data_IF_614851920866
#
_entry.id   IF_614851920866
#
_cell.length_a   1.000
_cell.length_b   1.000
_cell.length_c   1.000
_cell.angle_alpha   90.00
_cell.angle_beta   90.00
_cell.angle_gamma   90.00
#
_symmetry.space_group_name_H-M   'P 1'
#
loop_
_entity.id
_entity.type
_entity.pdbx_description
1 polymer ?
#
# COMPACT_ATOMS: atom_id res chain seq x y z
N UNK A 1 -24.70 -22.07 14.77
CA UNK A 1 -25.04 -22.94 16.44
C UNK A 1 -24.07 -22.70 17.02
N UNK A 2 -24.03 -22.37 18.37
CA UNK A 2 -22.65 -22.70 19.45
C UNK A 2 -23.19 -23.97 19.95
N UNK A 3 -22.00 -24.62 19.66
CA UNK A 3 -22.27 -26.19 20.02
C UNK A 3 -21.95 -26.54 21.64
N UNK A 4 -23.17 -27.28 21.46
CA UNK A 4 -23.00 -28.18 23.29
C UNK A 4 -21.95 -27.68 24.49
N UNK A 5 -21.12 -28.21 24.06
CA UNK A 5 -19.70 -28.26 24.51
C UNK A 5 -19.27 -26.74 24.98
N UNK A 6 -19.17 -25.68 23.87
CA UNK A 6 -19.13 -24.43 24.28
C UNK A 6 -19.40 -23.94 25.62
N UNK A 7 -21.41 -24.32 25.27
CA UNK A 7 -22.15 -23.98 25.90
C UNK A 7 -22.08 -24.26 27.63
N UNK A 8 -21.37 -25.76 27.70
CA UNK A 8 -20.83 -25.97 29.28
C UNK A 8 -19.82 -25.77 29.30
N UNK A 9 -19.07 -25.05 28.88
CA UNK A 9 -17.37 -24.11 29.01
C UNK A 9 -17.87 -22.88 29.61
N UNK A 10 -19.03 -22.18 28.89
CA UNK A 10 -19.29 -21.08 29.23
C UNK A 10 -19.96 -20.90 30.87
N UNK A 11 -20.78 -21.96 30.93
CA UNK A 11 -21.60 -22.51 32.52
C UNK A 11 -20.50 -22.86 33.25
N UNK A 12 -19.39 -23.67 32.64
CA UNK A 12 -18.10 -24.22 33.79
C UNK A 12 -17.28 -22.56 34.45
N UNK A 13 -17.06 -21.61 32.93
CA UNK A 13 -16.54 -20.51 33.30
C UNK A 13 -17.49 -19.64 34.68
N UNK A 14 -19.03 -19.76 34.43
CA UNK A 14 -19.47 -18.83 35.02
C UNK A 14 -19.90 -19.32 36.41
N UNK A 15 -19.75 -20.12 36.66
CA UNK A 15 -19.68 -21.10 37.92
C UNK A 15 -18.57 -20.94 38.45
N UNK A 16 -17.55 -21.33 38.09
CA UNK A 16 -15.78 -21.11 38.97
C UNK A 16 -15.85 -19.90 38.94
N UNK A 17 -16.24 -18.76 38.54
CA UNK A 17 -15.81 -17.70 38.49
C UNK A 17 -16.97 -17.09 40.11
N UNK A 18 -18.26 -17.50 40.10
CA UNK A 18 -18.78 -17.64 40.87
C UNK A 18 -18.34 -18.14 42.45
N UNK A 19 -17.89 -19.72 42.21
CA UNK A 19 -17.27 -20.21 43.36
C UNK A 19 -16.29 -19.58 44.00
N UNK A 20 -15.39 -18.86 42.77
CA UNK A 20 -14.17 -18.05 43.25
C UNK A 20 -14.45 -16.93 44.18
N UNK A 21 -15.70 -16.20 43.80
CA UNK A 21 -16.20 -15.09 44.28
C UNK A 21 -16.50 -15.48 46.09
N UNK A 22 -17.29 -16.88 46.01
CA UNK A 22 -17.62 -16.96 47.25
C UNK A 22 -16.50 -17.62 47.99
N UNK A 23 -15.41 -18.28 47.84
CA UNK A 23 -14.87 -18.94 48.54
C UNK A 23 -13.14 -17.91 48.63
N UNK A 24 -13.17 -16.81 48.13
CA UNK A 24 -11.82 -16.13 47.88
C UNK A 24 -11.60 -15.30 49.20
N UNK A 25 -12.67 -15.32 50.41
CA UNK A 25 -12.24 -15.04 51.31
C UNK A 25 -11.85 -15.76 52.26
N UNK A 26 -11.98 -17.35 52.20
CA UNK A 26 -11.43 -18.60 53.06
C UNK A 26 -10.52 -19.09 52.40
N UNK A 27 -9.86 -18.81 51.20
CA UNK A 27 -8.61 -19.26 50.59
C UNK A 27 -7.09 -18.95 50.93
N UNK A 28 -6.16 -19.60 50.94
CA UNK A 28 -4.81 -19.31 51.70
C UNK A 28 -4.31 -18.19 50.07
N UNK A 29 -3.63 -18.03 50.42
CA UNK A 29 -2.86 -16.67 49.28
C UNK A 29 -2.48 -17.41 48.10
N UNK A 30 -1.53 -18.67 48.11
CA UNK A 30 -1.52 -19.09 46.86
C UNK A 30 -2.27 -19.80 46.39
N UNK A 31 -3.25 -20.32 46.87
CA UNK A 31 -4.30 -21.29 46.30
C UNK A 31 -5.66 -20.30 45.68
N UNK A 32 -5.99 -18.88 46.27
CA UNK A 32 -6.43 -17.98 45.46
C UNK A 32 -5.80 -17.18 43.82
N UNK A 33 -4.16 -17.78 44.39
CA UNK A 33 -3.76 -17.17 42.56
C UNK A 33 -3.52 -18.09 41.46
N UNK A 34 -3.56 -19.51 42.23
CA UNK A 34 -4.18 -20.81 41.36
C UNK A 34 -5.40 -20.56 40.81
N UNK A 35 -6.46 -20.57 41.28
CA UNK A 35 -7.75 -20.62 40.86
C UNK A 35 -8.30 -19.50 40.42
N UNK A 36 -7.54 -18.32 40.42
CA UNK A 36 -7.48 -17.04 39.91
C UNK A 36 -6.96 -17.20 38.23
N UNK A 37 -5.52 -17.91 38.24
CA UNK A 37 -4.93 -18.14 36.81
C UNK A 37 -5.67 -18.83 36.06
N UNK A 38 -6.07 -20.06 36.75
CA UNK A 38 -7.08 -21.08 36.02
C UNK A 38 -8.21 -20.25 35.08
N UNK A 39 -8.90 -19.79 36.06
CA UNK A 39 -10.05 -18.96 35.35
C UNK A 39 -9.60 -18.22 34.09
N UNK A 40 -8.69 -17.61 34.49
CA UNK A 40 -8.06 -16.27 33.59
C UNK A 40 -7.72 -17.21 32.22
N UNK A 41 -6.79 -18.58 32.02
CA UNK A 41 -6.46 -19.27 31.27
C UNK A 41 -7.63 -19.72 30.50
N UNK A 42 -9.13 -20.26 31.22
CA UNK A 42 -9.79 -20.88 31.09
C UNK A 42 -10.31 -19.05 29.67
N UNK A 43 -10.83 -18.37 29.91
CA UNK A 43 -11.23 -17.24 28.99
C UNK A 43 -10.61 -17.46 28.07
N UNK A 44 -8.82 -17.26 27.98
CA UNK A 44 -8.33 -16.98 27.06
C UNK A 44 -8.78 -18.39 26.15
N UNK A 45 -8.61 -19.26 26.45
CA UNK A 45 -8.84 -19.97 25.98
C UNK A 45 -10.53 -20.31 25.06
N UNK A 46 -11.15 -19.86 26.06
CA UNK A 46 -12.71 -19.63 25.41
C UNK A 46 -12.20 -18.33 24.39
N UNK A 47 -11.74 -17.52 24.06
CA UNK A 47 -11.66 -16.05 23.18
C UNK A 47 -10.96 -16.79 22.20
N UNK A 48 -10.05 -17.62 22.37
CA UNK A 48 -8.48 -17.68 21.47
C UNK A 48 -9.93 -18.93 20.31
N UNK A 49 -10.20 -20.02 20.75
CA UNK A 49 -11.53 -21.08 20.06
C UNK A 49 -12.36 -20.37 19.37
N UNK A 50 -13.04 -19.12 19.81
CA UNK A 50 -14.06 -18.46 19.17
C UNK A 50 -14.05 -17.72 17.62
N UNK A 51 -14.18 -19.18 16.82
CA UNK A 51 -15.16 -18.26 15.35
C UNK A 51 -14.17 -17.62 14.49
N UNK A 52 -13.89 -17.96 13.36
CA UNK A 52 -13.65 -17.91 12.30
C UNK A 52 -14.48 -16.93 11.40
N UNK A 53 -14.61 -15.72 11.59
CA UNK A 53 -15.84 -15.01 10.82
C UNK A 53 -15.70 -15.50 9.17
N UNK A 54 -16.86 -16.90 8.94
CA UNK A 54 -16.62 -16.65 7.62
C UNK A 54 -17.51 -15.11 6.35
N UNK A 55 -16.85 -14.70 5.94
CA UNK A 55 -16.63 -13.17 5.31
C UNK A 55 -17.35 -14.10 3.97
N UNK A 56 -18.96 -13.86 4.40
CA UNK A 56 -19.69 -13.55 3.10
C UNK A 56 -19.44 -12.49 1.75
N UNK A 57 -18.51 -12.89 1.00
CA UNK A 57 -18.43 -11.02 0.15
C UNK A 57 -19.80 -11.13 -0.44
N UNK A 58 -20.81 -10.12 0.23
CA UNK A 58 -21.94 -9.82 -0.97
C UNK A 58 -20.96 -8.85 -1.65
N UNK A 59 -20.39 -8.96 -2.86
CA UNK A 59 -20.83 -8.07 -4.08
C UNK A 59 -22.01 -6.95 -3.98
N UNK A 60 -21.93 -5.88 -3.80
CA UNK A 60 -22.39 -5.03 -4.07
C UNK A 60 -22.46 -4.10 -5.81
N UNK A 61 -22.90 -4.86 -6.62
CA UNK A 61 -23.08 -4.48 -8.08
C UNK A 61 -23.71 -3.19 -7.40
N UNK A 62 -22.77 -1.61 -7.95
CA UNK A 62 -23.42 -0.49 -8.31
C UNK A 62 -24.36 -0.50 -9.12
N UNK A 63 -25.98 -0.09 -8.82
CA UNK A 63 -26.92 0.32 -9.91
C UNK A 63 -26.62 1.24 -10.62
N UNK A 64 -26.41 1.28 -11.78
CA UNK A 64 -25.90 2.29 -12.48
C UNK A 64 -27.15 2.95 -13.35
N UNK A 65 -28.04 3.86 -12.79
CA UNK A 65 -28.90 4.79 -13.51
C UNK A 65 -29.38 4.67 -14.95
N UNK A 66 -30.78 3.99 -15.29
CA UNK A 66 -31.15 3.52 -16.49
C UNK A 66 -31.70 4.96 -16.57
N UNK A 67 -31.50 4.97 -18.08
CA UNK A 67 -31.76 5.78 -19.42
C UNK A 67 -31.87 4.82 -20.49
N UNK A 68 -32.97 4.68 -20.90
CA UNK A 68 -33.84 3.18 -21.66
C UNK A 68 -33.92 3.83 -23.56
N UNK A 69 -33.88 3.56 -24.07
CA UNK A 69 -32.56 2.68 -24.94
C UNK A 69 -32.69 3.59 -26.88
N UNK A 70 -31.63 3.39 -27.35
CA UNK A 70 -32.13 2.94 -29.03
C UNK A 70 -31.68 1.74 -29.37
N UNK A 71 -32.56 1.13 -30.20
CA UNK A 71 -32.26 -0.08 -30.86
C UNK A 71 -31.38 -0.63 -31.63
N UNK A 72 -29.86 -1.24 -31.23
CA UNK A 72 -29.31 -2.25 -32.47
C UNK A 72 -29.29 -3.05 -32.31
N UNK A 73 -30.03 -4.09 -32.31
CA UNK A 73 -29.67 -5.81 -32.17
C UNK A 73 -28.33 -6.37 -33.02
N UNK A 74 -27.78 -6.05 -32.93
CA UNK A 74 -25.85 -7.08 -32.86
C UNK A 74 -26.22 -8.48 -32.35
N UNK A 75 -26.72 -9.74 -32.88
CA UNK A 75 -26.10 -11.28 -32.27
C UNK A 75 -25.20 -11.32 -31.83
N UNK A 76 -24.49 -11.40 -30.58
CA UNK A 76 -23.57 -11.74 -29.77
C UNK A 76 -23.81 -13.39 -30.00
N UNK A 77 -22.78 -14.25 -30.31
CA UNK A 77 -23.17 -15.43 -30.15
C UNK A 77 -22.73 -15.64 -28.62
N UNK A 78 -23.87 -16.68 -28.03
CA UNK A 78 -24.01 -16.78 -26.37
C UNK A 78 -23.02 -17.17 -25.53
N UNK A 79 -22.56 -16.01 -24.62
CA UNK A 79 -21.01 -16.61 -23.64
C UNK A 79 -21.16 -17.92 -23.55
N UNK A 80 -19.90 -18.79 -24.38
CA UNK A 80 -19.65 -20.12 -23.85
C UNK A 80 -19.50 -19.81 -22.32
N UNK A 81 -20.35 -20.55 -21.35
CA UNK A 81 -19.71 -20.70 -19.90
C UNK A 81 -19.22 -21.82 -19.71
N UNK A 82 -17.43 -21.60 -19.78
CA UNK A 82 -16.55 -22.46 -19.47
C UNK A 82 -17.30 -23.35 -17.51
N UNK A 83 -17.64 -24.14 -17.38
CA UNK A 83 -17.83 -24.35 -16.28
C UNK A 83 -16.78 -25.24 -15.76
N UNK A 84 -15.33 -24.89 -15.83
CA UNK A 84 -14.44 -25.46 -15.27
C UNK A 84 -13.76 -23.80 -14.18
N UNK A 85 -13.62 -24.66 -13.14
CA UNK A 85 -13.57 -23.33 -11.79
C UNK A 85 -12.12 -23.12 -12.05
N UNK A 86 -10.96 -22.10 -11.69
CA UNK A 86 -10.24 -21.91 -11.87
C UNK A 86 -8.96 -22.61 -10.98
N UNK A 87 -9.70 -23.24 -9.90
CA UNK A 87 -8.85 -24.21 -9.45
C UNK A 87 -8.24 -25.72 -10.23
N UNK A 88 -9.19 -26.04 -11.17
CA UNK A 88 -8.65 -27.15 -12.42
C UNK A 88 -8.00 -26.39 -13.28
N UNK A 89 -8.00 -25.28 -13.62
CA UNK A 89 -7.28 -24.39 -14.48
C UNK A 89 -5.24 -24.66 -14.30
N UNK A 90 -5.48 -23.99 -12.50
CA UNK A 90 -4.26 -23.80 -12.32
C UNK A 90 -3.52 -25.68 -11.32
N UNK A 91 -4.72 -26.68 -11.54
CA UNK A 91 -4.15 -27.80 -11.39
C UNK A 91 -3.43 -28.74 -12.62
N UNK A 92 -4.14 -28.33 -13.51
CA UNK A 92 -3.54 -28.68 -14.79
C UNK A 92 -2.26 -27.74 -15.64
N UNK A 93 -2.19 -26.25 -14.91
CA UNK A 93 -0.84 -25.58 -15.12
C UNK A 93 0.29 -26.78 -14.33
N UNK A 94 -0.26 -26.73 -13.15
CA UNK A 94 0.74 -27.45 -12.17
C UNK A 94 1.17 -28.89 -12.48
N UNK A 95 0.08 -29.81 -13.05
CA UNK A 95 0.74 -31.19 -13.57
C UNK A 95 1.35 -30.89 -14.94
N UNK A 96 1.21 -30.22 -15.72
CA UNK A 96 2.22 -29.69 -17.15
C UNK A 96 3.54 -29.46 -16.43
N UNK A 97 3.80 -28.68 -15.34
CA UNK A 97 4.95 -28.45 -15.11
C UNK A 97 5.62 -29.84 -14.00
N UNK A 98 5.12 -30.98 -13.58
CA UNK A 98 5.71 -31.79 -12.83
C UNK A 98 5.70 -33.32 -13.81
N UNK A 99 5.47 -33.03 -14.89
CA UNK A 99 5.47 -34.17 -15.50
C UNK A 99 6.62 -34.10 -16.73
N UNK A 100 7.81 -33.81 -17.05
CA UNK A 100 8.60 -34.13 -18.11
C UNK A 100 8.89 -35.00 -18.75
N UNK A 101 7.79 -35.00 -19.86
CA UNK A 101 7.32 -35.95 -20.60
C UNK A 101 7.47 -35.34 -22.00
N UNK A 102 8.26 -35.85 -22.80
CA UNK A 102 8.44 -34.85 -24.35
C UNK A 102 7.00 -35.17 -25.31
N UNK A 103 6.23 -34.06 -25.76
CA UNK A 103 5.25 -34.25 -26.73
C UNK A 103 5.61 -34.26 -27.43
N UNK A 104 5.49 -35.49 -28.83
CA UNK A 104 6.23 -35.45 -30.39
C UNK A 104 6.31 -34.31 -31.06
N UNK A 105 7.04 -34.43 -31.63
CA UNK A 105 7.64 -33.38 -32.77
C UNK A 105 6.71 -33.26 -33.85
N UNK A 106 6.02 -32.54 -33.60
CA UNK A 106 5.33 -32.08 -35.43
C UNK A 106 6.29 -32.06 -36.57
N UNK A 107 5.80 -33.33 -37.20
CA UNK A 107 6.59 -33.42 -38.38
C UNK A 107 5.75 -32.23 -39.28
N UNK A 108 6.86 -31.46 -39.69
CA UNK A 108 6.49 -30.46 -40.89
C UNK A 108 7.50 -30.99 -41.99
N UNK A 109 7.03 -31.88 -42.69
CA UNK A 109 7.35 -32.18 -44.11
C UNK A 109 7.93 -30.74 -45.12
N UNK A 110 9.16 -30.92 -44.60
CA UNK A 110 9.98 -30.11 -45.65
C UNK A 110 9.42 -31.00 -47.50
N UNK A 111 8.94 -30.54 -48.47
CA UNK A 111 8.54 -30.81 -49.37
C UNK A 111 9.63 -29.98 -50.28
N UNK A 112 10.71 -30.96 -50.28
CA UNK A 112 11.62 -30.85 -51.85
C UNK A 112 11.13 -30.87 -53.06
N UNK A 113 10.39 -29.78 -53.41
CA UNK A 113 10.12 -30.15 -55.21
C UNK A 113 11.69 -29.85 -55.83
N UNK A 114 12.23 -30.82 -56.01
CA UNK A 114 12.84 -30.90 -57.40
C UNK A 114 12.48 -30.41 -58.41
N UNK A 115 12.69 -29.80 -58.65
CA UNK A 115 11.99 -28.61 -60.07
C UNK A 115 13.31 -29.66 -61.50
N UNK A 116 12.70 -30.70 -61.52
CA UNK A 116 13.59 -31.57 -63.23
C UNK A 116 13.61 -30.58 -64.13
N UNK A 117 14.57 -29.51 -64.53
CA UNK A 117 14.88 -28.86 -66.22
C UNK A 117 14.98 -29.81 -67.15
N UNK A 118 14.27 -30.67 -68.13
CA UNK A 118 14.70 -31.22 -68.80
C UNK A 118 14.59 -30.03 -70.44
N UNK A 119 16.54 -30.30 -69.96
CA UNK A 119 17.07 -29.62 -71.72
C UNK A 119 16.79 -30.51 -72.67
N UNK A 120 15.76 -30.16 -73.31
CA UNK A 120 15.77 -30.51 -74.90
C UNK A 120 16.91 -29.94 -76.05
N UNK A 121 17.76 -30.67 -76.59
CA UNK A 121 18.88 -30.23 -77.32
C UNK A 121 17.96 -29.66 -78.79
N UNK A 122 17.88 -28.12 -78.85
CA UNK A 122 17.70 -27.33 -79.92
C UNK A 122 19.17 -26.50 -80.00
N UNK A 123 20.04 -26.74 -81.23
CA UNK A 123 21.24 -25.47 -81.42
C UNK A 123 20.59 -24.04 -81.95
N UNK A 124 20.37 -23.22 -80.76
CA UNK A 124 20.64 -21.87 -81.26
C UNK A 124 21.81 -21.15 -81.32
N UNK A 125 21.61 -20.92 -82.67
CA UNK A 125 22.55 -20.25 -83.35
C UNK A 125 23.17 -18.69 -82.72
N UNK A 126 23.69 -18.53 -81.64
CA UNK A 126 24.48 -16.84 -80.69
C UNK A 126 24.96 -16.38 -82.08
N UNK A 127 23.62 -15.50 -82.24
CA UNK A 127 24.34 -13.99 -83.14
C UNK A 127 24.31 -12.90 -81.59
N UNK A 128 25.74 -12.64 -81.65
CA UNK A 128 25.51 -11.57 -80.33
C UNK A 128 24.92 -10.04 -81.34
N UNK A 129 23.79 -10.22 -80.26
CA UNK A 129 23.34 -8.69 -80.74
C UNK A 129 23.67 -7.76 -79.30
N UNK A 130 24.09 -6.99 -79.62
CA UNK A 130 24.90 -5.43 -78.46
C UNK A 130 23.49 -5.10 -78.34
N UNK A 131 22.38 -6.03 -77.03
CA UNK A 131 21.36 -5.53 -76.80
C UNK A 131 21.75 -5.09 -74.85
N UNK A 132 21.61 -3.83 -74.43
CA UNK A 132 21.61 -3.35 -73.26
C UNK A 132 22.19 -4.19 -72.42
N UNK A 133 23.22 -4.52 -71.53
CA UNK A 133 23.49 -4.51 -70.73
C UNK A 133 23.10 -4.09 -69.59
N UNK A 134 22.03 -4.73 -68.43
CA UNK A 134 21.15 -3.70 -67.18
C UNK A 134 22.18 -4.37 -66.13
N UNK A 135 22.88 -3.95 -65.76
CA UNK A 135 23.82 -4.24 -64.55
C UNK A 135 22.86 -3.91 -63.50
N UNK A 136 22.53 -4.87 -62.87
CA UNK A 136 21.54 -4.91 -61.96
C UNK A 136 22.48 -4.50 -60.37
N UNK A 137 21.90 -3.04 -60.06
CA UNK A 137 22.49 -2.04 -58.50
C UNK A 137 22.53 -3.43 -57.25
N UNK A 138 23.26 -3.14 -56.36
CA UNK A 138 23.52 -3.71 -55.31
C UNK A 138 22.54 -3.27 -54.32
N UNK A 139 21.35 -4.06 -54.09
CA UNK A 139 20.23 -3.59 -53.26
C UNK A 139 20.85 -4.01 -51.80
N UNK A 140 21.10 -2.98 -51.43
CA UNK A 140 21.25 -3.35 -49.50
C UNK A 140 20.51 -2.86 -48.80
N UNK A 141 19.79 -3.89 -48.06
CA UNK A 141 18.80 -3.39 -47.20
C UNK A 141 18.64 -2.28 -46.06
N UNK A 142 17.93 -1.32 -46.48
CA UNK A 142 18.72 -0.03 -45.06
C UNK A 142 17.86 -0.66 -43.60
N UNK A 143 17.41 -1.60 -43.63
CA UNK A 143 16.86 -2.30 -42.05
C UNK A 143 17.12 -3.40 -42.22
N UNK A 144 18.26 -3.98 -41.15
CA UNK A 144 18.18 -5.08 -40.99
C UNK A 144 17.25 -5.91 -39.51
N UNK A 145 17.07 -7.01 -40.06
CA UNK A 145 15.88 -7.99 -38.53
C UNK A 145 16.74 -7.67 -37.20
N UNK A 146 17.86 -8.05 -37.62
CA UNK A 146 18.44 -7.33 -36.18
C UNK A 146 18.29 -5.69 -35.11
N UNK A 147 17.96 -4.70 -36.32
CA UNK A 147 18.48 -3.84 -36.03
C UNK A 147 16.77 -3.48 -35.40
N UNK A 148 15.87 -4.28 -36.32
CA UNK A 148 13.98 -4.08 -36.01
C UNK A 148 13.73 -4.52 -34.69
N UNK A 149 14.70 -5.58 -34.09
CA UNK A 149 14.85 -6.24 -32.92
C UNK A 149 15.12 -5.78 -31.69
N UNK A 150 16.27 -4.92 -31.80
CA UNK A 150 17.18 -4.27 -30.82
C UNK A 150 16.13 -3.08 -30.49
N UNK A 151 15.50 -2.18 -31.62
CA UNK A 151 14.25 -0.78 -31.26
C UNK A 151 13.03 -1.71 -30.24
N UNK A 152 12.62 -2.70 -30.74
CA UNK A 152 11.65 -3.58 -29.75
C UNK A 152 12.25 -3.80 -28.50
N UNK A 153 13.18 -4.18 -28.62
CA UNK A 153 14.03 -4.28 -26.78
C UNK A 153 14.15 -3.37 -26.32
N UNK A 154 14.47 -2.21 -26.75
CA UNK A 154 14.82 -0.98 -25.92
C UNK A 154 13.54 -0.31 -25.86
N UNK A 155 12.45 -0.16 -26.69
CA UNK A 155 11.12 0.57 -26.53
C UNK A 155 10.49 -0.38 -25.20
N UNK A 156 10.85 -1.70 -24.79
CA UNK A 156 10.44 -2.40 -23.89
C UNK A 156 11.20 -2.37 -22.46
N UNK A 157 12.58 -2.18 -22.49
CA UNK A 157 12.98 -1.19 -21.92
C UNK A 157 12.57 -0.07 -21.40
N UNK A 158 12.31 0.32 -22.28
CA UNK A 158 12.17 1.68 -21.71
C UNK A 158 10.84 1.88 -21.05
N UNK A 159 9.63 1.36 -21.85
CA UNK A 159 8.60 1.16 -20.97
C UNK A 159 8.16 0.38 -19.77
N UNK A 160 8.79 -0.50 -19.58
CA UNK A 160 9.58 -1.26 -17.99
C UNK A 160 9.78 0.45 -17.09
N UNK A 161 11.35 1.00 -17.31
CA UNK A 161 11.64 1.95 -16.18
C UNK A 161 10.50 3.14 -15.95
N UNK A 162 9.76 3.39 -17.05
CA UNK A 162 8.87 4.47 -17.10
C UNK A 162 7.99 4.02 -15.87
N UNK A 163 7.31 2.65 -16.25
CA UNK A 163 5.87 1.90 -15.15
C UNK A 163 6.96 1.95 -13.87
N UNK A 164 8.48 1.59 -13.54
CA UNK A 164 8.56 1.53 -12.05
C UNK A 164 9.16 3.24 -11.93
N UNK A 165 9.40 3.76 -12.30
CA UNK A 165 9.31 5.24 -12.03
C UNK A 165 7.82 5.73 -11.61
N UNK A 166 7.16 5.22 -12.33
CA UNK A 166 5.73 6.02 -11.79
C UNK A 166 5.18 5.24 -10.59
N UNK A 167 5.53 3.77 -10.42
CA UNK A 167 5.60 3.00 -9.24
C UNK A 167 6.29 3.71 -8.19
N UNK A 168 7.37 4.35 -8.51
CA UNK A 168 7.77 4.82 -7.33
C UNK A 168 7.81 6.24 -7.15
N UNK A 169 7.21 6.92 -7.77
CA UNK A 169 6.90 8.44 -7.63
C UNK A 169 5.32 7.98 -6.77
N UNK A 170 4.89 6.96 -6.91
CA UNK A 170 3.57 6.64 -6.13
C UNK A 170 3.76 6.42 -5.07
N UNK A 171 4.65 5.45 -4.20
CA UNK A 171 5.22 4.95 -3.44
C UNK A 171 5.83 5.77 -2.58
N UNK A 172 6.68 6.69 -3.35
CA UNK A 172 7.05 8.02 -2.29
C UNK A 172 6.36 8.95 -1.93
N UNK A 173 5.10 9.72 -2.77
CA UNK A 173 4.13 10.32 -2.37
C UNK A 173 3.22 9.76 -1.16
N UNK A 174 3.01 8.77 -1.31
CA UNK A 174 1.99 7.79 -0.64
C UNK A 174 2.48 7.69 1.07
N UNK A 175 4.07 7.98 0.88
CA UNK A 175 4.92 7.35 2.17
C UNK A 175 4.95 8.63 2.54
N UNK A 176 5.39 10.39 2.10
CA UNK A 176 5.24 11.08 2.48
C UNK A 176 3.53 12.21 2.99
N UNK A 177 2.78 11.46 2.50
CA UNK A 177 1.55 11.44 2.80
C UNK A 177 1.51 10.89 4.62
N UNK A 178 2.07 9.68 4.41
CA UNK A 178 1.72 9.14 5.74
C UNK A 178 2.69 9.64 7.13
N UNK A 179 3.53 9.80 6.41
CA UNK A 179 4.60 10.91 7.57
C UNK A 179 4.16 11.55 7.79
N UNK A 180 3.14 12.69 6.99
CA UNK A 180 2.48 14.17 7.01
C UNK A 180 1.23 13.94 8.56
N UNK A 181 0.48 12.68 7.97
CA UNK A 181 -0.67 11.94 9.11
C UNK A 181 -0.04 12.01 10.08
N UNK A 182 1.11 10.65 10.11
CA UNK A 182 2.12 10.93 11.59
C UNK A 182 2.31 11.88 12.28
N UNK A 183 2.89 12.80 11.66
CA UNK A 183 3.54 14.47 12.40
C UNK A 183 2.45 15.03 12.77
N UNK A 184 1.08 14.84 12.31
CA UNK A 184 -0.16 16.06 12.63
C UNK A 184 -0.54 14.99 14.05
N UNK A 185 -0.57 13.89 13.64
CA UNK A 185 -1.51 13.18 15.11
C UNK A 185 -0.84 13.24 15.97
N UNK A 186 0.82 12.82 15.67
CA UNK A 186 1.55 13.21 17.08
C UNK A 186 1.89 14.68 17.41
N UNK A 187 1.90 15.98 16.79
CA UNK A 187 1.63 17.41 17.15
C UNK A 187 0.49 17.13 18.01
N UNK A 188 -0.65 16.94 17.37
CA UNK A 188 -2.42 16.52 18.16
C UNK A 188 -2.01 16.39 19.43
N UNK A 189 -1.59 15.10 19.48
CA UNK A 189 -1.20 14.92 20.80
C UNK A 189 -0.45 15.46 21.42
N UNK A 190 0.74 16.11 21.77
CA UNK A 190 1.45 16.58 22.34
C UNK A 190 0.73 17.97 22.47
N UNK A 191 -0.01 18.85 21.80
CA UNK A 191 -0.81 19.80 21.84
C UNK A 191 -1.57 19.31 22.82
N UNK A 192 -2.53 17.90 22.84
CA UNK A 192 -3.66 17.62 23.80
C UNK A 192 -3.36 17.04 25.21
N UNK A 193 -1.73 17.20 25.56
CA UNK A 193 -1.06 16.45 26.54
C UNK A 193 -0.74 18.10 27.49
N UNK A 194 -0.61 18.96 26.70
CA UNK A 194 -0.05 20.56 26.98
C UNK A 194 -1.91 20.66 27.37
N UNK A 195 -1.74 21.54 28.86
CA UNK A 195 -2.83 22.25 29.11
C UNK A 195 -2.98 23.77 29.02
N UNK A 196 -3.24 23.50 27.68
CA UNK A 196 -2.72 24.61 26.64
C UNK A 196 -4.14 24.93 25.91
N UNK A 197 -4.40 26.80 26.29
CA UNK A 197 -5.69 27.26 26.28
C UNK A 197 -6.40 27.08 24.79
N UNK A 198 -7.36 26.75 24.46
CA UNK A 198 -8.33 26.93 23.00
C UNK A 198 -8.34 28.40 22.97
N UNK A 199 -7.60 29.61 22.26
CA UNK A 199 -7.79 30.39 22.21
C UNK A 199 -8.39 30.71 20.48
N UNK A 200 -9.06 29.66 19.96
CA UNK A 200 -9.75 29.72 18.66
C UNK A 200 -11.52 29.77 19.50
N UNK A 201 -11.54 28.44 20.14
CA UNK A 201 -12.86 28.10 20.74
C UNK A 201 -13.21 28.96 21.18
N UNK A 202 -11.79 30.19 21.66
CA UNK A 202 -12.40 31.49 22.97
C UNK A 202 -12.95 32.91 21.85
N UNK A 203 -12.16 32.65 20.99
CA UNK A 203 -12.51 34.19 19.83
C UNK A 203 -13.65 33.46 19.11
N UNK A 204 -14.01 32.48 18.66
CA UNK A 204 -15.30 31.82 17.75
C UNK A 204 -16.54 32.49 18.67
N UNK A 205 -16.72 32.68 19.98
CA UNK A 205 -17.94 32.97 20.87
C UNK A 205 -18.02 34.51 20.44
N UNK A 206 -19.15 34.90 19.95
CA UNK A 206 -19.26 36.50 20.16
C UNK A 206 -19.28 37.60 20.93
N UNK A 207 -19.26 36.83 22.30
CA UNK A 207 -18.93 37.85 23.68
C UNK A 207 -17.76 37.18 24.57
N UNK A 208 -16.43 37.39 23.99
CA UNK A 208 -14.95 36.55 23.90
C UNK A 208 -14.89 37.62 25.27
N UNK A 209 -15.41 38.64 25.42
CA UNK A 209 -14.47 39.55 26.12
C UNK A 209 -13.09 40.22 25.72
N UNK A 210 -12.39 39.75 24.98
CA UNK A 210 -10.87 40.25 24.14
C UNK A 210 -10.91 41.34 23.60
N UNK A 211 -10.30 41.82 23.12
CA UNK A 211 -9.68 43.11 22.31
C UNK A 211 -8.60 42.44 21.64
N UNK A 212 -8.88 42.55 19.91
CA UNK A 212 -8.15 41.22 18.87
C UNK A 212 -7.32 42.85 18.27
N UNK A 213 -5.85 43.01 18.55
CA UNK A 213 -4.71 43.61 17.69
C UNK A 213 -4.32 42.89 16.49
N UNK A 214 -4.58 43.65 15.63
CA UNK A 214 -4.24 43.09 14.01
C UNK A 214 -2.52 43.31 13.91
N UNK A 215 -1.75 42.72 13.63
CA UNK A 215 -0.46 42.62 13.61
C UNK A 215 -0.54 42.11 11.20
N UNK A 216 -0.05 43.36 10.69
CA UNK A 216 0.10 42.78 9.43
C UNK A 216 1.34 43.40 8.71
N UNK A 217 2.13 42.27 8.36
CA UNK A 217 3.57 42.51 7.54
C UNK A 217 3.11 42.80 6.52
N UNK A 218 3.79 43.02 5.42
CA UNK A 218 3.49 43.47 4.40
C UNK A 218 3.16 41.58 3.44
N UNK A 219 2.21 41.39 3.27
CA UNK A 219 1.88 40.05 2.89
C UNK A 219 2.08 39.71 1.19
N UNK A 220 2.80 38.73 0.38
CA UNK A 220 2.75 38.69 -0.83
C UNK A 220 1.49 38.39 -1.70
N UNK A 221 1.54 39.10 -2.70
CA UNK A 221 -0.06 38.81 -3.04
C UNK A 221 -0.08 37.08 -3.63
N UNK A 222 -1.14 36.15 -3.28
CA UNK A 222 -1.83 35.43 -4.36
C UNK A 222 -1.03 34.12 -3.59
N UNK A 223 -1.02 34.00 -2.07
CA UNK A 223 -0.48 33.34 -1.31
C UNK A 223 -1.89 32.74 -0.18
N UNK A 224 -2.29 31.68 0.23
CA UNK A 224 -2.57 31.71 1.30
C UNK A 224 -2.20 32.10 2.82
N UNK A 225 -3.37 32.72 3.15
CA UNK A 225 -2.44 33.40 4.60
C UNK A 225 -3.66 32.65 5.36
N UNK A 226 -2.28 32.25 7.06
CA UNK A 226 -2.50 31.47 7.83
C UNK A 226 -2.96 32.85 9.02
N UNK A 227 -3.86 32.71 10.24
CA UNK A 227 -4.10 33.83 11.14
C UNK A 227 -3.68 32.79 12.49
N UNK A 228 -2.75 33.34 13.09
CA UNK A 228 -2.30 32.95 14.68
C UNK A 228 -2.60 33.86 15.92
N UNK A 229 -3.20 33.42 17.03
CA UNK A 229 -3.63 33.94 17.62
C UNK A 229 -2.80 33.93 19.10
N UNK A 230 -2.03 35.22 19.36
CA UNK A 230 -1.12 35.15 20.23
C UNK A 230 -1.38 35.88 21.51
N UNK A 231 -1.51 35.90 22.93
CA UNK A 231 -1.93 36.38 24.14
C UNK A 231 -0.91 37.15 24.33
N UNK A 232 -1.16 38.45 24.45
CA UNK A 232 -0.52 39.16 25.18
C UNK A 232 -0.86 39.23 26.45
N UNK A 233 -2.02 39.64 26.91
CA UNK A 233 -2.40 39.67 28.26
C UNK A 233 -3.64 39.08 28.30
N UNK A 234 -4.23 39.46 29.73
CA UNK A 234 -5.57 38.50 30.22
C UNK A 234 -6.72 38.97 29.38
N UNK A 235 -6.30 40.04 28.95
CA UNK A 235 -8.02 40.29 27.95
C UNK A 235 -7.17 41.02 26.40
N UNK A 236 -6.41 40.69 26.35
CA UNK A 236 -5.66 41.37 24.88
C UNK A 236 -5.37 40.20 23.77
N UNK A 237 -5.58 39.95 22.70
CA UNK A 237 -5.36 38.71 21.92
C UNK A 237 -4.78 39.92 20.75
N UNK A 238 -3.85 38.75 20.07
CA UNK A 238 -2.67 39.72 18.52
C UNK A 238 -3.09 38.32 17.70
N UNK A 239 -4.01 39.28 16.15
CA UNK A 239 -3.61 38.06 15.32
C UNK A 239 -2.33 38.67 14.55
N UNK A 240 -1.48 37.63 14.13
CA UNK A 240 -0.33 37.81 13.53
C UNK A 240 -1.05 36.94 12.32
N UNK A 241 -0.83 37.49 10.54
CA UNK A 241 -1.37 36.95 9.46
C UNK A 241 0.23 36.07 8.66
N UNK A 242 0.14 35.08 8.31
CA UNK A 242 1.33 34.75 7.77
C UNK A 242 1.02 33.78 6.58
N UNK A 243 2.07 34.21 5.38
CA UNK A 243 1.98 33.08 4.30
C UNK A 243 2.00 31.43 4.22
N UNK A 244 1.27 30.68 4.02
CA UNK A 244 1.49 29.50 4.51
C UNK A 244 2.50 29.10 3.18
N UNK A 245 2.75 29.47 2.28
CA UNK A 245 3.04 28.65 0.82
C UNK A 245 4.68 28.54 0.89
N UNK A 246 5.84 28.98 2.07
CA UNK A 246 7.25 29.32 2.10
C UNK A 246 6.87 27.90 3.09
N UNK A 247 6.45 27.47 3.27
CA UNK A 247 7.14 26.21 4.61
C UNK A 247 7.83 26.99 5.77
N UNK A 248 8.09 25.78 6.26
CA UNK A 248 8.88 26.61 7.93
C UNK A 248 10.20 26.80 7.12
N UNK A 249 10.72 28.28 7.47
CA UNK A 249 11.97 29.75 6.84
C UNK A 249 12.38 29.08 8.14
N UNK A 250 13.52 27.87 8.07
CA UNK A 250 14.56 28.53 9.16
C UNK A 250 14.75 29.21 9.45
N UNK A 251 14.47 30.16 10.44
CA UNK A 251 15.85 31.18 10.55
C UNK A 251 17.30 31.13 10.07
N UNK A 252 17.27 32.18 9.31
CA UNK A 252 18.90 31.68 8.93
C UNK A 252 19.74 32.65 9.87
N UNK A 253 18.89 32.77 10.92
CA UNK A 253 19.89 33.34 12.35
C UNK A 253 20.59 32.43 12.78
N UNK A 254 22.25 31.89 12.79
CA UNK A 254 22.79 30.82 13.40
C UNK A 254 22.42 30.73 14.39
N UNK A 255 22.21 29.55 14.99
CA UNK A 255 21.82 28.62 16.20
C UNK A 255 23.04 29.26 17.11
N UNK A 256 23.07 30.03 18.18
CA UNK A 256 24.24 30.26 18.91
C UNK A 256 24.54 28.50 19.48
N UNK A 257 26.04 28.52 19.25
CA UNK A 257 27.19 27.38 19.20
C UNK A 257 26.45 26.93 20.97
N UNK A 258 26.26 26.11 20.78
CA UNK A 258 25.50 24.83 21.78
C UNK A 258 27.46 24.49 22.49
N UNK A 259 27.68 24.82 23.70
CA UNK A 259 28.94 24.15 24.56
C UNK A 259 28.83 22.69 24.01
N UNK A 260 30.21 22.48 23.44
CA UNK A 260 30.71 21.21 23.26
C UNK A 260 29.59 19.59 24.08
N UNK A 261 29.13 19.10 24.18
CA UNK A 261 28.73 17.96 24.78
C UNK A 261 30.03 17.61 25.42
N UNK A 262 30.13 17.19 26.88
CA UNK A 262 31.15 16.16 27.13
C UNK A 262 31.07 15.08 26.54
N UNK A 263 32.34 14.31 26.15
CA UNK A 263 32.70 13.58 25.88
C UNK A 263 32.35 12.14 26.70
N UNK A 264 31.35 11.49 25.75
CA UNK A 264 30.70 10.51 26.55
C UNK A 264 31.66 9.14 26.80
N UNK A 265 32.74 9.28 26.85
CA UNK A 265 34.02 8.14 27.05
C UNK A 265 34.13 7.55 28.39
N UNK A 266 34.24 8.74 29.78
CA UNK A 266 34.12 8.13 30.88
C UNK A 266 33.18 8.71 32.44
N UNK A 267 31.93 8.96 31.64
CA UNK A 267 30.54 9.06 32.55
C UNK A 267 30.15 7.24 32.27
N UNK A 268 29.88 7.50 33.91
CA UNK A 268 29.35 5.47 33.99
C UNK A 268 28.14 6.18 33.20
N UNK A 269 27.84 4.60 32.78
CA UNK A 269 26.34 4.73 31.91
C UNK A 269 25.22 5.01 33.25
N UNK A 270 24.42 6.02 32.91
CA UNK A 270 22.91 6.56 33.76
C UNK A 270 22.86 5.15 34.52
N UNK A 271 22.39 4.50 35.60
CA UNK A 271 21.55 3.74 35.93
C UNK A 271 20.25 3.71 35.22
N UNK A 272 20.29 2.57 34.82
CA UNK A 272 18.89 2.16 33.95
C UNK A 272 17.97 2.64 34.56
N UNK A 273 16.71 3.46 34.19
CA UNK A 273 15.49 3.97 35.09
C UNK A 273 15.02 3.54 35.77
N UNK A 274 15.34 3.48 37.38
CA UNK A 274 14.57 2.99 38.24
C UNK A 274 12.95 2.90 37.82
N UNK A 275 11.78 1.56 37.83
CA UNK A 275 10.99 1.60 37.58
C UNK A 275 9.82 2.52 37.96
N UNK A 276 9.53 2.90 36.80
CA UNK A 276 8.13 4.05 36.84
C UNK A 276 7.70 4.79 35.68
N UNK A 277 8.43 4.63 35.15
CA UNK A 277 7.96 5.71 33.62
C UNK A 277 6.96 4.86 33.02
N UNK A 278 5.60 4.88 32.32
CA UNK A 278 5.38 3.81 31.71
C UNK A 278 5.72 3.71 30.23
N UNK A 279 6.14 2.75 30.10
CA UNK A 279 6.42 2.20 28.36
C UNK A 279 5.57 2.79 27.67
N UNK A 280 5.83 3.24 26.91
CA UNK A 280 4.76 3.81 25.82
C UNK A 280 3.90 2.25 24.99
N UNK A 281 2.55 2.60 25.17
CA UNK A 281 2.04 1.62 25.02
C UNK A 281 2.37 0.93 23.55
N UNK A 282 2.12 -0.24 23.61
CA UNK A 282 2.88 -0.75 22.27
C UNK A 282 2.14 -0.40 21.11
N UNK A 283 2.71 0.32 20.12
CA UNK A 283 1.60 0.58 19.11
C UNK A 283 0.92 -0.65 18.45
N UNK A 284 -0.77 -0.23 19.29
CA UNK A 284 -1.69 -1.36 18.49
C UNK A 284 -1.13 -2.29 16.86
N UNK A 285 -0.84 -3.25 17.28
CA UNK A 285 0.00 -4.01 16.26
C UNK A 285 -1.29 -4.50 15.10
N UNK A 286 -2.77 -4.04 15.17
CA UNK A 286 -3.76 -4.19 14.13
C UNK A 286 -2.96 -2.98 12.92
N UNK A 287 -2.05 -2.17 13.26
CA UNK A 287 -2.30 -1.16 11.38
C UNK A 287 -1.14 -1.73 10.93
N UNK A 288 0.08 -2.23 11.60
CA UNK A 288 0.68 -3.22 11.23
C UNK A 288 0.62 -4.84 10.68
N UNK A 289 -0.46 -5.43 11.02
CA UNK A 289 -1.06 -6.09 10.42
C UNK A 289 -1.68 -6.36 9.56
N UNK A 290 -2.80 -5.40 9.56
CA UNK A 290 -3.14 -4.81 8.26
C UNK A 290 -2.35 -4.43 6.92
N UNK A 291 -1.09 -4.08 7.63
CA UNK A 291 0.18 -3.60 6.17
C UNK A 291 0.51 -4.92 5.58
N UNK A 292 0.75 -5.87 6.74
CA UNK A 292 1.19 -6.94 6.05
C UNK A 292 -0.47 -8.07 5.04
N UNK A 293 -1.33 -7.92 5.74
CA UNK A 293 -2.08 -8.29 4.75
C UNK A 293 -2.27 -7.79 3.47
N UNK A 294 -2.01 -6.55 3.19
CA UNK A 294 -2.40 -5.84 2.32
C UNK A 294 -0.61 -6.27 0.89
N UNK A 295 0.36 -6.00 2.21
CA UNK A 295 1.31 -6.51 1.41
C UNK A 295 1.32 -7.99 0.62
N UNK A 296 0.31 -9.14 0.57
CA UNK A 296 0.29 -10.17 0.73
C UNK A 296 -0.76 -10.56 -0.23
N UNK A 297 -1.33 -9.28 -0.88
CA UNK A 297 -2.73 -9.29 -2.14
C UNK A 297 -2.20 -8.31 -2.97
#
# INVERSE_FOLDING_TARGET
>A
MVTFKRLMLWFGLFTGVLAFLVLAGSLDPLQQMIFGAAILLLIIFLMGTGGGRKVERIRKRSERIETEPEETKEELPAPVQSNEDASSRRNAKLSRSRTGAPEPESDSEELEEEITVSLADDEVEVTVIDENVHVAEEYVAEIDAESMEEADIESFIDDRRDRHALIRRRIEARRREQLADIRSETAKIYQSADDSEDLLSLVASNDHGHTIHEFSDELPPGSPIGAVFVRIDENRLLKVRIPIDQGFISSTEPLPELPPLPELGDLPLPPPPAGDLPLPAPLSSSKLDALREEINE
#
